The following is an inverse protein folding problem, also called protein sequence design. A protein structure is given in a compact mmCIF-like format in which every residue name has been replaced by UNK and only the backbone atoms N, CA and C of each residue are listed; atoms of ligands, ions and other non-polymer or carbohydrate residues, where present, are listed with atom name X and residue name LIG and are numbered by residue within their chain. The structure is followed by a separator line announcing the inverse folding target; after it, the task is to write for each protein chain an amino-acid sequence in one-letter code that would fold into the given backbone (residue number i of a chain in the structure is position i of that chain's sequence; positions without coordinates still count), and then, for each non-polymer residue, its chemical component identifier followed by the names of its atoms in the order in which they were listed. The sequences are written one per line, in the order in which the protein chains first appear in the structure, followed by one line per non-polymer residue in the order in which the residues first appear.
data_IF_763292126100
#
_entry.id   IF_763292126100
#
_cell.length_a   1.000
_cell.length_b   1.000
_cell.length_c   1.000
_cell.angle_alpha   90.00
_cell.angle_beta   90.00
_cell.angle_gamma   90.00
#
_symmetry.space_group_name_H-M   'P 1'
#
loop_
_entity.id
_entity.type
_entity.pdbx_description
1 polymer ?
#
# COMPACT_ATOMS: atom_id res chain seq x y z
N UNK A 1 -1.09 -25.26 -24.24
CA UNK A 1 -1.59 -23.64 -23.64
C UNK A 1 -3.11 -24.44 -22.77
N UNK A 2 -2.59 -24.16 -21.15
CA UNK A 2 -3.81 -25.00 -20.44
C UNK A 2 -3.79 -23.90 -20.04
N UNK A 3 -5.22 -24.34 -18.81
CA UNK A 3 -5.55 -23.45 -17.89
C UNK A 3 -5.56 -23.92 -16.35
N UNK A 4 -4.39 -22.43 -15.82
CA UNK A 4 -4.27 -23.08 -14.35
C UNK A 4 -5.69 -23.63 -13.63
N UNK A 5 -6.06 -23.84 -12.79
CA UNK A 5 -6.92 -23.67 -11.90
C UNK A 5 -6.54 -23.88 -10.41
N UNK A 6 -6.82 -22.74 -9.60
CA UNK A 6 -6.51 -22.67 -8.26
C UNK A 6 -7.80 -23.12 -7.05
N UNK A 7 -8.05 -23.70 -6.20
CA UNK A 7 -9.35 -23.76 -5.23
C UNK A 7 -9.31 -21.98 -4.93
N UNK A 8 -10.84 -22.13 -5.34
CA UNK A 8 -11.22 -21.21 -4.52
C UNK A 8 -12.39 -21.37 -2.69
N UNK A 9 -11.62 -21.07 -1.92
CA UNK A 9 -12.69 -21.64 -0.35
C UNK A 9 -12.79 -20.50 -0.06
N UNK A 10 -13.64 -20.61 1.33
CA UNK A 10 -14.48 -19.78 2.39
C UNK A 10 -13.48 -19.98 3.70
N UNK A 11 -12.81 -19.12 4.27
CA UNK A 11 -12.37 -19.32 5.06
C UNK A 11 -13.58 -18.90 6.48
N UNK A 12 -14.19 -19.20 7.83
CA UNK A 12 -14.84 -19.37 8.68
C UNK A 12 -14.55 -18.51 9.69
N UNK A 13 -15.49 -17.98 10.72
CA UNK A 13 -15.66 -17.62 11.78
C UNK A 13 -15.18 -16.11 12.33
N UNK A 14 -14.69 -15.72 10.84
CA UNK A 14 -14.45 -14.21 10.97
C UNK A 14 -15.27 -13.57 11.77
N UNK A 15 -14.91 -12.78 12.70
CA UNK A 15 -15.75 -11.32 13.30
C UNK A 15 -14.91 -10.04 13.30
N UNK A 16 -15.06 -9.47 12.80
CA UNK A 16 -15.00 -8.20 12.20
C UNK A 16 -15.34 -6.29 12.66
N UNK A 17 -14.78 -5.74 13.12
CA UNK A 17 -15.52 -4.72 13.95
C UNK A 17 -17.16 -4.73 14.64
N UNK A 18 -17.38 -6.09 14.87
CA UNK A 18 -18.40 -6.58 15.53
C UNK A 18 -19.41 -7.52 14.45
N UNK A 19 -19.02 -7.28 13.43
CA UNK A 19 -19.78 -7.93 12.22
C UNK A 19 -19.14 -9.43 11.53
N UNK A 20 -20.00 -10.44 11.24
CA UNK A 20 -19.87 -11.58 10.64
C UNK A 20 -19.02 -11.75 9.38
N UNK A 21 -17.98 -12.03 9.02
CA UNK A 21 -17.21 -11.77 7.95
C UNK A 21 -17.17 -13.13 7.33
N UNK A 22 -17.76 -13.60 5.72
CA UNK A 22 -16.87 -14.63 5.47
C UNK A 22 -15.72 -13.80 4.14
N UNK A 23 -14.71 -15.11 4.44
CA UNK A 23 -12.99 -14.64 3.81
C UNK A 23 -13.06 -15.44 2.39
N UNK A 24 -13.09 -14.94 0.97
CA UNK A 24 -12.67 -15.90 0.35
C UNK A 24 -11.67 -16.10 0.21
N UNK A 25 -10.78 -16.99 -0.09
CA UNK A 25 -9.31 -17.27 -0.05
C UNK A 25 -9.55 -18.38 -1.24
N UNK A 26 -8.40 -17.98 -2.22
CA UNK A 26 -8.09 -18.69 -3.35
C UNK A 26 -6.38 -18.97 -3.55
N UNK A 27 -6.13 -20.08 -3.09
CA UNK A 27 -5.02 -20.68 -2.47
C UNK A 27 -4.86 -22.11 -2.84
N UNK A 28 -3.52 -22.56 -3.16
CA UNK A 28 -3.30 -24.08 -3.71
C UNK A 28 -3.29 -25.29 -2.23
N UNK A 29 -3.27 -24.09 -1.38
CA UNK A 29 -3.37 -25.51 0.19
C UNK A 29 -4.84 -25.26 1.00
N UNK A 30 -5.53 -25.82 0.93
CA UNK A 30 -6.76 -25.99 1.54
C UNK A 30 -6.38 -25.74 3.01
N UNK A 31 -5.27 -26.65 3.77
CA UNK A 31 -4.88 -26.48 5.10
C UNK A 31 -4.72 -24.91 5.69
N UNK A 32 -4.49 -24.20 4.75
CA UNK A 32 -3.90 -22.60 4.89
C UNK A 32 -5.72 -21.95 5.40
N UNK A 33 -6.47 -22.69 4.43
CA UNK A 33 -7.76 -21.84 4.95
C UNK A 33 -8.55 -22.73 6.19
N UNK A 34 -8.02 -23.82 6.52
CA UNK A 34 -8.30 -24.48 7.88
C UNK A 34 -7.97 -23.84 8.99
N UNK A 35 -6.97 -23.57 8.75
CA UNK A 35 -5.69 -22.47 9.69
C UNK A 35 -6.33 -21.48 10.04
N UNK A 36 -6.83 -20.47 9.20
CA UNK A 36 -7.25 -19.40 9.13
C UNK A 36 -8.56 -19.62 9.90
N UNK A 37 -9.69 -20.41 9.77
CA UNK A 37 -10.56 -20.75 10.02
C UNK A 37 -10.26 -21.05 11.78
N UNK A 38 -9.71 -21.57 11.94
CA UNK A 38 -9.30 -22.32 13.05
C UNK A 38 -8.73 -20.88 14.23
N UNK A 39 -7.90 -20.21 13.58
CA UNK A 39 -7.10 -18.94 14.79
C UNK A 39 -8.69 -18.14 14.29
N UNK A 40 -9.48 -17.86 13.21
CA UNK A 40 -10.45 -16.96 13.64
C UNK A 40 -11.47 -17.28 14.71
N UNK A 41 -11.51 -18.89 15.00
CA UNK A 41 -12.88 -19.16 15.97
C UNK A 41 -12.00 -18.78 17.26
N UNK A 42 -11.11 -18.90 17.36
CA UNK A 42 -10.21 -18.81 18.34
C UNK A 42 -10.15 -16.83 18.99
N UNK A 43 -10.10 -16.15 18.19
CA UNK A 43 -9.97 -15.05 17.90
C UNK A 43 -11.63 -14.33 18.71
N UNK A 44 -12.56 -14.91 17.70
CA UNK A 44 -14.12 -14.68 17.92
C UNK A 44 -14.27 -14.94 19.53
N UNK A 45 -13.89 -15.95 20.09
CA UNK A 45 -14.18 -16.08 21.38
C UNK A 45 -14.41 -15.02 22.51
N UNK A 46 -13.01 -13.94 22.08
CA UNK A 46 -12.58 -12.74 22.89
C UNK A 46 -13.24 -11.53 21.86
N UNK A 47 -14.08 -11.51 21.20
CA UNK A 47 -14.68 -10.61 20.53
C UNK A 47 -14.31 -10.52 18.95
N UNK A 48 -13.33 -11.21 18.68
CA UNK A 48 -13.10 -11.04 17.35
C UNK A 48 -11.88 -10.09 16.81
N UNK A 49 -11.64 -9.67 15.24
CA UNK A 49 -11.00 -8.94 15.27
C UNK A 49 -11.60 -7.13 15.24
N UNK A 50 -10.22 -6.07 15.41
CA UNK A 50 -10.88 -4.79 15.33
C UNK A 50 -9.82 -4.13 14.23
N UNK A 51 -10.18 -3.54 12.84
CA UNK A 51 -9.47 -3.40 11.82
C UNK A 51 -9.69 -1.71 11.89
N UNK A 52 -9.22 -1.25 11.91
CA UNK A 52 -8.88 0.48 10.98
C UNK A 52 -8.09 0.39 9.71
N UNK A 53 -8.59 1.24 8.66
CA UNK A 53 -8.04 1.61 7.17
C UNK A 53 -7.48 2.90 7.25
N UNK A 54 -6.36 3.30 7.02
CA UNK A 54 -6.07 4.97 6.93
C UNK A 54 -7.06 5.19 5.21
N UNK A 55 -6.91 6.25 5.12
CA UNK A 55 -7.11 6.86 3.56
C UNK A 55 -6.39 5.90 3.06
N UNK A 56 -7.38 5.91 1.24
CA UNK A 56 -7.14 4.68 0.34
C UNK A 56 -5.95 5.38 -0.59
N UNK A 57 -4.72 5.67 0.01
CA UNK A 57 -3.84 7.21 -0.97
C UNK A 57 -2.94 6.02 -1.49
N UNK A 58 -2.35 5.68 -2.73
CA UNK A 58 -1.64 5.20 -3.35
C UNK A 58 -0.42 6.16 -3.65
N UNK A 59 0.54 5.55 -3.63
CA UNK A 59 1.87 6.33 -4.13
C UNK A 59 2.62 5.70 -5.89
N UNK A 60 2.49 7.18 -6.32
CA UNK A 60 3.34 6.86 -7.73
C UNK A 60 4.83 7.25 -7.53
N UNK A 61 5.81 7.12 -8.17
CA UNK A 61 6.64 7.92 -8.02
C UNK A 61 7.61 7.48 -9.45
N UNK A 62 8.29 9.09 -10.05
CA UNK A 62 9.03 9.66 -10.66
C UNK A 62 10.32 9.74 -10.67
N UNK A 63 10.98 8.45 -11.27
CA UNK A 63 12.81 9.06 -11.02
C UNK A 63 13.41 9.84 -12.43
N UNK A 64 14.05 10.96 -11.51
CA UNK A 64 14.71 11.66 -12.66
C UNK A 64 16.89 11.25 -12.07
N UNK A 65 17.02 11.23 -13.18
CA UNK A 65 18.80 11.39 -13.40
C UNK A 65 19.18 12.30 -14.18
N UNK A 66 21.15 12.32 -13.46
CA UNK A 66 21.69 13.50 -14.60
C UNK A 66 20.87 14.84 -14.00
N UNK A 67 19.98 15.13 -13.33
CA UNK A 67 19.67 16.42 -12.43
C UNK A 67 20.78 17.31 -12.34
N UNK A 68 21.02 18.36 -13.08
CA UNK A 68 22.40 19.15 -12.93
C UNK A 68 22.29 19.88 -11.32
N UNK A 69 21.41 19.97 -10.77
CA UNK A 69 21.37 20.94 -9.13
C UNK A 69 20.25 20.04 -8.92
N UNK A 70 19.79 18.87 -8.06
CA UNK A 70 18.93 18.61 -7.51
C UNK A 70 18.21 18.92 -6.47
N UNK A 71 19.00 19.68 -5.53
CA UNK A 71 18.23 20.55 -4.58
C UNK A 71 17.79 22.17 -5.24
N UNK A 72 17.95 22.46 -6.02
CA UNK A 72 17.47 23.61 -6.82
C UNK A 72 15.99 22.96 -7.43
N UNK A 73 16.53 21.79 -8.32
CA UNK A 73 15.64 21.35 -8.94
C UNK A 73 14.10 20.90 -8.16
N UNK A 74 14.37 20.20 -6.68
CA UNK A 74 13.46 19.81 -5.93
C UNK A 74 12.35 20.73 -5.57
N UNK A 75 12.91 22.44 -5.33
CA UNK A 75 12.15 23.85 -5.02
C UNK A 75 11.43 24.04 -6.36
N UNK A 76 11.61 23.84 -7.25
CA UNK A 76 11.21 24.10 -8.90
C UNK A 76 10.27 23.29 -8.89
N UNK A 77 9.72 22.25 -8.17
CA UNK A 77 9.07 20.90 -8.40
C UNK A 77 7.98 21.28 -7.38
N UNK A 78 7.91 21.75 -5.91
CA UNK A 78 7.80 22.13 -5.30
C UNK A 78 6.47 23.19 -5.47
N UNK A 79 7.44 24.23 -5.92
CA UNK A 79 6.81 25.55 -6.14
C UNK A 79 5.70 25.39 -7.54
N UNK A 80 5.98 24.34 -8.47
CA UNK A 80 4.62 23.80 -9.17
C UNK A 80 3.68 22.76 -9.10
N UNK A 81 3.56 22.68 -7.46
CA UNK A 81 2.91 21.52 -6.88
C UNK A 81 1.55 21.34 -7.71
N UNK A 82 0.93 22.80 -7.33
CA UNK A 82 -0.64 23.28 -7.81
C UNK A 82 -0.85 22.73 -9.44
N UNK A 83 0.86 23.18 -10.16
CA UNK A 83 0.22 23.11 -12.00
C UNK A 83 0.61 21.09 -11.91
N UNK A 84 1.16 20.54 -10.83
CA UNK A 84 1.25 19.27 -11.44
C UNK A 84 0.03 18.30 -10.83
N UNK A 85 -0.38 18.93 -9.77
CA UNK A 85 -1.61 17.97 -9.61
C UNK A 85 -2.73 18.26 -10.49
N UNK A 86 -2.91 19.37 -10.80
CA UNK A 86 -3.93 19.50 -12.37
C UNK A 86 -3.79 18.48 -13.19
N UNK A 87 -2.58 18.92 -13.64
CA UNK A 87 -1.78 17.56 -14.57
C UNK A 87 -2.53 15.93 -14.35
N UNK A 88 -1.87 15.75 -13.10
CA UNK A 88 -2.49 14.57 -12.57
C UNK A 88 -3.91 14.20 -12.69
N UNK A 89 -4.95 15.28 -12.17
CA UNK A 89 -6.50 14.92 -12.26
C UNK A 89 -6.63 14.80 -13.46
N UNK A 90 -6.20 15.52 -14.49
CA UNK A 90 -7.02 15.63 -15.59
C UNK A 90 -6.44 14.53 -16.50
N UNK A 91 -5.45 13.41 -15.75
CA UNK A 91 -5.32 12.45 -16.38
C UNK A 91 -6.32 11.15 -15.46
N UNK A 92 -6.64 11.38 -14.94
CA UNK A 92 -7.65 10.47 -13.63
C UNK A 92 -9.17 10.79 -13.59
N UNK A 93 -9.80 11.91 -15.07
CA UNK A 93 -10.67 12.34 -14.42
C UNK A 93 -11.91 11.79 -14.10
N UNK A 94 -12.47 10.21 -14.55
CA UNK A 94 -13.04 9.49 -13.47
C UNK A 94 -12.69 9.17 -11.91
N UNK A 95 -11.82 8.98 -11.61
CA UNK A 95 -11.50 9.47 -10.15
C UNK A 95 -11.80 10.89 -9.32
N UNK A 96 -11.53 11.86 -9.87
CA UNK A 96 -12.08 13.02 -9.74
C UNK A 96 -12.74 13.29 -9.54
N UNK A 97 -13.58 12.89 -10.56
CA UNK A 97 -15.70 12.81 -10.10
C UNK A 97 -16.11 12.28 -8.83
N UNK A 98 -15.69 11.15 -8.38
CA UNK A 98 -15.73 10.03 -7.81
C UNK A 98 -14.92 10.54 -6.25
N UNK A 99 -14.63 11.69 -6.22
CA UNK A 99 -14.15 12.26 -5.18
C UNK A 99 -12.62 11.98 -4.89
N UNK A 100 -11.81 11.08 -5.39
CA UNK A 100 -10.60 11.09 -5.32
C UNK A 100 -9.51 11.68 -6.32
N UNK A 101 -8.18 11.63 -6.16
CA UNK A 101 -7.56 12.36 -6.91
C UNK A 101 -5.62 12.57 -6.23
N UNK A 102 -4.99 13.45 -6.68
CA UNK A 102 -3.63 13.40 -6.39
C UNK A 102 -4.00 14.88 -4.89
N UNK A 103 -3.66 14.37 -3.97
CA UNK A 103 -3.63 14.86 -2.83
C UNK A 103 -1.87 15.36 -2.36
N UNK A 104 -1.12 14.40 -2.20
CA UNK A 104 -0.07 15.73 -1.94
C UNK A 104 0.99 15.03 -3.23
N UNK A 105 2.08 15.61 -2.64
CA UNK A 105 3.63 15.14 -3.61
C UNK A 105 4.63 15.67 -2.99
N UNK A 106 6.01 14.93 -2.91
CA UNK A 106 7.12 15.02 -1.91
C UNK A 106 8.26 14.96 -3.28
N UNK A 107 8.97 15.59 -2.88
CA UNK A 107 10.15 15.56 -3.49
C UNK A 107 11.53 15.60 -3.12
N UNK A 108 12.16 13.96 -3.08
CA UNK A 108 13.07 13.56 -2.23
C UNK A 108 14.38 13.39 -3.32
N UNK A 109 15.73 14.13 -2.85
CA UNK A 109 16.80 14.18 -3.44
C UNK A 109 17.90 13.11 -3.02
N UNK A 110 18.05 11.56 -3.84
CA UNK A 110 18.73 10.95 -3.33
C UNK A 110 19.85 10.88 -3.27
N UNK A 111 20.87 10.88 -4.32
CA UNK A 111 21.78 11.60 -4.47
C UNK A 111 22.28 12.56 -4.99
N UNK A 112 22.64 13.48 -4.23
CA UNK A 112 22.89 15.36 -4.72
C UNK A 112 23.82 14.97 -6.32
N UNK A 113 25.30 14.77 -5.86
CA UNK A 113 26.38 14.69 -6.77
C UNK A 113 26.19 13.62 -8.11
N UNK A 114 25.28 12.66 -7.84
CA UNK A 114 24.78 12.35 -8.93
C UNK A 114 23.71 12.40 -10.02
N UNK A 115 22.61 13.71 -9.52
CA UNK A 115 21.46 14.20 -9.59
C UNK A 115 20.37 13.16 -9.84
N UNK A 116 20.54 12.56 -8.83
CA UNK A 116 19.31 11.51 -8.61
C UNK A 116 18.02 12.19 -7.53
N UNK A 117 17.22 11.91 -8.42
CA UNK A 117 15.73 12.91 -7.68
C UNK A 117 14.64 11.85 -8.09
N UNK A 118 13.58 11.79 -6.98
CA UNK A 118 12.48 11.09 -7.19
C UNK A 118 11.19 11.84 -6.87
N UNK A 119 10.25 12.13 -7.67
CA UNK A 119 8.89 12.92 -6.93
C UNK A 119 7.77 11.77 -6.71
N UNK A 120 7.30 11.73 -5.60
CA UNK A 120 6.40 10.83 -5.42
C UNK A 120 5.00 11.73 -5.13
N UNK A 121 4.35 11.39 -6.05
CA UNK A 121 2.61 11.63 -5.88
C UNK A 121 1.98 10.42 -5.30
N UNK A 122 1.17 11.18 -4.77
CA UNK A 122 -0.03 10.52 -3.55
C UNK A 122 -1.33 10.88 -3.95
N UNK A 123 -2.10 9.82 -4.05
CA UNK A 123 -3.04 9.61 -5.08
C UNK A 123 -4.12 9.32 -4.70
N UNK A 124 -5.35 9.43 -4.01
CA UNK A 124 -6.58 8.77 -3.76
C UNK A 124 -7.30 8.49 -4.22
N UNK A 125 -7.25 7.00 -4.67
CA UNK A 125 -7.84 5.98 -5.53
C UNK A 125 -9.00 5.55 -5.07
N UNK A 126 -10.15 5.80 -3.58
CA UNK A 126 -11.18 5.42 -3.11
C UNK A 126 -11.27 3.59 -3.38
N UNK A 127 -12.31 3.52 -3.61
CA UNK A 127 -12.23 1.92 -3.64
C UNK A 127 -11.47 0.93 -4.79
N UNK A 128 -10.79 1.78 -5.57
CA UNK A 128 -10.17 0.81 -6.60
C UNK A 128 -8.76 0.26 -6.33
N UNK A 129 -8.37 -0.16 -6.97
CA UNK A 129 -7.09 -1.33 -7.13
C UNK A 129 -5.82 -0.13 -7.01
N UNK A 130 -6.31 0.81 -8.36
CA UNK A 130 -5.60 1.95 -8.05
C UNK A 130 -4.48 2.27 -9.01
N UNK A 131 -3.46 0.61 -9.40
CA UNK A 131 -2.17 0.81 -9.98
C UNK A 131 -2.15 1.38 -11.02
N UNK A 132 -3.15 1.03 -11.64
CA UNK A 132 -3.19 1.90 -13.35
C UNK A 132 -3.38 3.43 -13.33
N UNK A 133 -4.62 3.79 -12.16
CA UNK A 133 -4.63 5.04 -11.95
C UNK A 133 -3.13 5.63 -11.36
N UNK A 134 -2.67 5.51 -10.81
CA UNK A 134 -1.21 6.05 -10.52
C UNK A 134 -0.33 6.16 -11.22
N UNK A 135 -0.07 4.73 -12.37
CA UNK A 135 0.96 4.94 -13.33
C UNK A 135 0.92 6.14 -14.53
N UNK A 136 -1.03 5.85 -14.67
CA UNK A 136 -1.25 6.86 -15.54
C UNK A 136 -1.10 8.45 -14.86
N UNK A 137 -1.32 8.78 -13.90
CA UNK A 137 -0.41 9.91 -13.19
C UNK A 137 0.71 10.17 -13.48
N UNK A 138 1.84 8.89 -13.19
CA UNK A 138 3.25 9.29 -13.42
C UNK A 138 3.40 9.57 -14.30
N UNK A 139 2.61 9.04 -15.54
CA UNK A 139 3.04 9.18 -17.39
C UNK A 139 2.67 10.26 -17.61
N UNK A 140 1.63 11.22 -16.51
CA UNK A 140 1.35 11.85 -17.43
C UNK A 140 2.22 13.47 -17.16
N UNK A 141 2.52 13.11 -15.43
CA UNK A 141 3.48 14.58 -15.05
C UNK A 141 4.72 14.26 -15.05
N UNK A 142 5.18 12.99 -16.06
CA UNK A 142 6.12 13.07 -15.98
C UNK A 142 7.48 14.02 -17.20
N UNK A 143 6.60 14.54 -18.27
CA UNK A 143 7.07 15.64 -19.25
C UNK A 143 7.40 16.80 -18.37
N UNK A 144 5.91 17.53 -17.45
CA UNK A 144 6.16 18.54 -17.13
C UNK A 144 7.44 18.50 -16.01
N UNK A 145 7.74 17.61 -15.21
CA UNK A 145 8.82 17.34 -14.06
C UNK A 145 10.15 17.33 -14.34
N UNK A 146 10.20 16.76 -16.28
CA UNK A 146 11.21 16.92 -16.91
C UNK A 146 11.60 18.36 -17.05
N UNK A 147 10.56 19.07 -17.52
CA UNK A 147 11.31 20.29 -17.98
C UNK A 147 11.80 21.50 -16.47
N UNK A 148 10.98 21.01 -15.49
CA UNK A 148 11.77 21.70 -14.46
C UNK A 148 12.90 21.23 -13.49
N UNK A 149 13.02 19.97 -13.69
CA UNK A 149 14.34 19.36 -13.19
C UNK A 149 15.51 19.66 -14.38
N UNK A 150 15.14 19.51 -15.56
CA UNK A 150 15.95 19.38 -16.68
C UNK A 150 17.33 17.72 -16.69
N UNK A 151 16.21 16.86 -16.07
CA UNK A 151 17.26 15.57 -16.06
C UNK A 151 16.11 14.82 -16.85
N UNK A 152 17.20 13.09 -17.02
CA UNK A 152 16.45 12.12 -17.49
C UNK A 152 15.39 11.59 -16.66
N UNK A 153 14.29 11.24 -17.71
CA UNK A 153 13.68 10.73 -17.25
C UNK A 153 13.77 8.88 -16.94
N UNK A 154 13.79 8.52 -15.58
CA UNK A 154 14.11 7.13 -15.20
C UNK A 154 12.31 6.38 -14.83
N UNK A 155 12.49 5.52 -14.45
CA UNK A 155 11.54 4.69 -13.77
C UNK A 155 9.74 5.63 -13.68
N UNK A 156 8.96 5.43 -13.98
CA UNK A 156 7.46 6.04 -13.89
C UNK A 156 6.54 4.79 -12.99
N UNK A 157 6.13 4.81 -11.91
CA UNK A 157 5.68 3.60 -11.54
C UNK A 157 5.41 3.55 -10.74
N UNK A 158 4.17 2.46 -9.88
CA UNK A 158 3.57 2.53 -8.48
C UNK A 158 4.41 2.35 -7.89
N UNK A 159 4.42 2.71 -6.00
CA UNK A 159 5.52 2.31 -5.04
C UNK A 159 5.17 0.99 -4.56
N UNK A 160 6.40 0.55 -4.44
CA UNK A 160 5.38 -0.99 -3.38
C UNK A 160 5.81 -0.82 -1.88
N UNK A 161 5.90 0.41 -1.72
CA UNK A 161 5.94 1.10 -0.06
C UNK A 161 5.03 1.79 -0.04
N UNK A 162 3.70 1.04 0.34
CA UNK A 162 2.54 2.45 0.53
C UNK A 162 1.82 2.73 1.78
N UNK A 163 3.08 3.31 2.27
CA UNK A 163 3.07 3.61 3.69
C UNK A 163 1.89 4.58 4.26
N UNK A 164 0.91 5.35 3.08
CA UNK A 164 0.08 5.98 3.14
C UNK A 164 -1.38 5.30 3.15
N UNK A 165 -1.55 3.71 2.58
CA UNK A 165 -2.58 3.21 2.79
C UNK A 165 -2.42 1.66 3.43
N UNK A 166 -2.68 1.64 4.38
CA UNK A 166 -2.34 0.78 5.53
C UNK A 166 -3.70 0.45 6.43
N UNK A 167 -3.81 -1.31 6.67
CA UNK A 167 -4.76 -1.65 7.58
C UNK A 167 -3.91 -2.00 8.83
N UNK A 168 -4.40 -1.51 10.19
CA UNK A 168 -3.83 -1.87 11.69
C UNK A 168 -5.01 -2.77 12.27
N UNK A 169 -4.75 -3.91 12.27
CA UNK A 169 -5.82 -5.18 12.68
C UNK A 169 -5.02 -5.16 14.14
N UNK A 170 -6.25 -5.68 14.75
CA UNK A 170 -6.01 -5.36 16.58
C UNK A 170 -6.67 -7.03 16.99
N UNK A 171 -6.44 -7.63 17.83
CA UNK A 171 -7.60 -9.01 18.56
C UNK A 171 -6.66 -9.13 20.19
N UNK A 172 -7.79 -9.83 20.62
CA UNK A 172 -7.35 -10.48 21.89
C UNK A 172 -7.41 -12.08 22.18
N UNK A 173 -6.70 -12.69 22.47
CA UNK A 173 -6.61 -13.97 22.78
C UNK A 173 -6.72 -14.72 23.99
N UNK A 174 -7.06 -15.73 24.50
CA UNK A 174 -7.04 -15.79 26.05
C UNK A 174 -6.29 -16.62 25.87
N UNK A 175 -5.34 -17.23 27.19
CA UNK A 175 -4.45 -17.92 27.24
C UNK A 175 -4.80 -18.84 26.87
N UNK A 176 -6.08 -19.68 27.83
CA UNK A 176 -6.97 -21.03 27.68
C UNK A 176 -7.22 -21.35 26.26
N UNK A 177 -7.68 -19.95 25.27
CA UNK A 177 -8.05 -20.62 24.28
C UNK A 177 -6.78 -20.77 23.09
N UNK A 178 -5.82 -20.68 23.41
CA UNK A 178 -4.63 -20.98 23.14
C UNK A 178 -3.82 -22.68 23.53
N UNK A 179 -4.55 -22.83 24.29
CA UNK A 179 -4.08 -23.95 24.74
C UNK A 179 -3.18 -23.95 26.17
N UNK A 180 -2.57 -22.89 26.66
CA UNK A 180 -2.06 -22.53 28.15
C UNK A 180 -0.68 -21.84 28.07
N UNK A 181 -0.34 -21.66 29.16
CA UNK A 181 0.66 -20.24 29.28
C UNK A 181 2.17 -20.47 28.24
N UNK A 182 2.16 -21.57 28.09
CA UNK A 182 3.71 -22.44 27.11
C UNK A 182 3.43 -22.41 26.12
N UNK A 183 2.46 -22.05 25.39
CA UNK A 183 1.56 -21.54 23.44
C UNK A 183 1.66 -19.97 24.12
N UNK A 184 1.28 -19.34 24.52
CA UNK A 184 1.25 -18.29 24.70
C UNK A 184 2.55 -17.58 24.40
N UNK A 185 3.18 -17.86 25.62
CA UNK A 185 4.76 -16.88 26.09
C UNK A 185 5.69 -17.74 24.22
N UNK A 186 5.44 -18.89 23.86
CA UNK A 186 5.84 -19.69 22.03
C UNK A 186 5.50 -18.61 21.26
N UNK A 187 4.13 -18.09 21.35
CA UNK A 187 4.05 -17.21 20.31
C UNK A 187 4.39 -15.88 20.36
N UNK A 188 4.52 -15.58 21.58
CA UNK A 188 5.51 -13.97 22.21
C UNK A 188 6.93 -14.18 21.76
N UNK A 189 7.77 -14.94 21.71
CA UNK A 189 8.67 -15.73 21.34
C UNK A 189 9.27 -15.42 19.74
N UNK A 190 8.35 -16.26 18.84
CA UNK A 190 8.08 -16.26 17.44
C UNK A 190 7.51 -14.81 17.10
N UNK A 191 6.95 -14.38 17.86
CA UNK A 191 6.92 -12.65 17.45
C UNK A 191 8.06 -12.30 17.10
N UNK A 192 8.74 -11.95 18.68
CA UNK A 192 10.29 -11.35 18.99
C UNK A 192 11.46 -11.86 17.72
N UNK A 193 10.88 -12.90 17.42
CA UNK A 193 12.29 -13.62 16.74
C UNK A 193 12.41 -13.10 15.37
N UNK A 194 10.64 -13.17 14.54
CA UNK A 194 10.46 -12.01 13.42
C UNK A 194 10.93 -10.98 13.37
N UNK A 195 10.83 -9.97 14.20
CA UNK A 195 11.17 -8.47 14.50
C UNK A 195 13.41 -8.37 14.23
N UNK A 196 13.52 -9.70 14.98
CA UNK A 196 15.07 -9.79 14.73
C UNK A 196 15.55 -10.28 13.89
N UNK A 197 14.73 -11.44 12.73
CA UNK A 197 15.50 -11.93 11.36
C UNK A 197 14.30 -12.12 10.53
N UNK A 198 13.78 -10.44 10.33
CA UNK A 198 12.37 -10.94 8.96
C UNK A 198 12.92 -11.37 7.42
#
# INVERSE_FOLDING_TARGET
IAIHGLPLSVALNFRVNNSDVLVPMAVEEPSVVAAASNAARQVRMTGGFFGEATAPIMTTQVQFDDVPNASQAAERVEAARERIFRIADDAIPGMVTRGGGCSDLEVRVLDEEQGVLVVHLYVDVGDAMGANVVDAVAEAVAPEIHELTGGTIGLRILSNLPLRRRVQVTCDVSVDALGGPELADGIVKASRFAELDP
#
